data_IF_260917041201
#
_entry.id   IF_260917041201
#
_cell.length_a   1.000
_cell.length_b   1.000
_cell.length_c   1.000
_cell.angle_alpha   90.00
_cell.angle_beta   90.00
_cell.angle_gamma   90.00
#
_symmetry.space_group_name_H-M   'P 1'
#
loop_
_entity.id
_entity.type
_entity.pdbx_description
1 polymer ?
#
# COMPACT_ATOMS: atom_id res chain seq x y z
N UNK A 1 -18.01 -46.39 -79.34
CA UNK A 1 -17.28 -44.48 -79.04
C UNK A 1 -18.00 -43.78 -78.38
N UNK A 2 -17.87 -44.51 -76.70
CA UNK A 2 -18.58 -43.59 -76.09
C UNK A 2 -18.35 -44.42 -74.44
N UNK A 3 -17.05 -45.13 -74.14
CA UNK A 3 -16.81 -45.21 -72.66
C UNK A 3 -15.42 -45.19 -71.69
N UNK A 4 -14.87 -43.44 -72.23
CA UNK A 4 -13.69 -43.47 -71.54
C UNK A 4 -13.44 -42.34 -70.49
N UNK A 5 -15.12 -41.77 -70.21
CA UNK A 5 -14.83 -40.15 -69.32
C UNK A 5 -15.55 -40.27 -68.39
N UNK A 6 -15.61 -41.12 -67.20
CA UNK A 6 -16.62 -41.30 -66.10
C UNK A 6 -15.42 -42.01 -64.83
N UNK A 7 -14.19 -41.56 -64.82
CA UNK A 7 -13.12 -42.46 -63.60
C UNK A 7 -12.25 -40.75 -63.11
N UNK A 8 -12.46 -39.97 -63.94
CA UNK A 8 -11.66 -38.66 -63.62
C UNK A 8 -12.78 -37.96 -62.53
N UNK A 9 -14.15 -37.98 -62.48
CA UNK A 9 -14.90 -36.91 -61.73
C UNK A 9 -14.38 -36.88 -59.80
N UNK A 10 -14.45 -38.96 -59.85
CA UNK A 10 -14.11 -39.37 -58.49
C UNK A 10 -13.14 -39.01 -57.80
N UNK A 11 -11.84 -38.64 -57.65
CA UNK A 11 -10.75 -38.25 -57.13
C UNK A 11 -10.59 -37.15 -56.68
N UNK A 12 -11.45 -35.88 -57.47
CA UNK A 12 -11.30 -34.71 -56.92
C UNK A 12 -11.84 -34.31 -55.77
N UNK A 13 -13.56 -34.85 -55.34
CA UNK A 13 -14.30 -34.69 -54.34
C UNK A 13 -13.98 -35.32 -53.15
N UNK A 14 -12.85 -36.40 -53.02
CA UNK A 14 -12.51 -36.78 -52.05
C UNK A 14 -11.40 -36.22 -51.06
N UNK A 15 -10.67 -35.62 -51.91
CA UNK A 15 -9.58 -34.62 -51.62
C UNK A 15 -9.90 -33.29 -50.77
N UNK A 16 -11.03 -32.56 -51.46
CA UNK A 16 -11.32 -31.31 -50.78
C UNK A 16 -12.35 -31.72 -49.48
N UNK A 17 -12.69 -32.50 -48.65
CA UNK A 17 -12.90 -33.05 -47.71
C UNK A 17 -12.26 -33.06 -46.42
N UNK A 18 -11.28 -33.78 -46.92
CA UNK A 18 -10.22 -33.96 -45.45
C UNK A 18 -9.28 -32.38 -45.19
N UNK A 19 -9.68 -31.55 -46.20
CA UNK A 19 -8.66 -30.19 -45.72
C UNK A 19 -9.68 -29.21 -44.68
N UNK A 20 -10.99 -29.39 -44.85
CA UNK A 20 -12.09 -28.79 -44.78
C UNK A 20 -12.18 -28.72 -42.98
N UNK A 21 -11.86 -30.55 -42.58
CA UNK A 21 -12.25 -30.56 -41.13
C UNK A 21 -10.91 -30.15 -40.46
N UNK A 22 -10.10 -30.14 -41.07
CA UNK A 22 -8.61 -29.91 -40.49
C UNK A 22 -8.21 -28.39 -39.88
N UNK A 23 -9.07 -27.60 -40.73
CA UNK A 23 -8.61 -26.25 -40.60
C UNK A 23 -10.01 -25.69 -39.18
N UNK A 24 -11.23 -25.89 -39.81
CA UNK A 24 -12.37 -26.20 -38.33
C UNK A 24 -12.35 -26.41 -37.46
N UNK A 25 -10.82 -27.83 -37.21
CA UNK A 25 -10.64 -28.81 -35.52
C UNK A 25 -9.48 -27.60 -34.92
N UNK A 26 -8.37 -27.00 -36.53
CA UNK A 26 -7.60 -26.01 -35.62
C UNK A 26 -8.08 -24.07 -35.12
N UNK A 27 -9.37 -24.15 -35.45
CA UNK A 27 -9.66 -22.73 -35.34
C UNK A 27 -10.71 -23.26 -33.95
N UNK A 28 -11.03 -24.40 -34.08
CA UNK A 28 -11.84 -24.72 -32.74
C UNK A 28 -10.60 -24.45 -31.51
N UNK A 29 -9.79 -25.26 -31.56
CA UNK A 29 -8.59 -25.52 -30.28
C UNK A 29 -8.24 -23.97 -29.88
N UNK A 30 -7.96 -23.21 -31.27
CA UNK A 30 -7.33 -22.07 -30.79
C UNK A 30 -8.47 -21.18 -29.83
N UNK A 31 -10.18 -21.12 -29.87
CA UNK A 31 -10.39 -20.45 -29.59
C UNK A 31 -11.10 -20.43 -27.96
N UNK A 32 -10.47 -21.71 -27.72
CA UNK A 32 -10.42 -22.43 -26.40
C UNK A 32 -9.07 -22.07 -25.15
N UNK A 33 -7.93 -21.13 -25.93
CA UNK A 33 -7.37 -20.81 -24.90
C UNK A 33 -7.86 -19.00 -24.77
N UNK A 34 -8.80 -18.76 -24.56
CA UNK A 34 -8.58 -17.29 -23.75
C UNK A 34 -8.94 -17.92 -21.94
N UNK A 35 -7.42 -17.77 -21.70
CA UNK A 35 -7.03 -17.15 -20.56
C UNK A 35 -7.82 -16.50 -19.95
N UNK A 36 -8.64 -16.68 -19.52
CA UNK A 36 -9.91 -15.24 -18.55
C UNK A 36 -9.08 -14.74 -17.66
N UNK A 37 -8.32 -13.72 -17.57
CA UNK A 37 -7.89 -13.16 -16.57
C UNK A 37 -8.54 -12.98 -15.42
N UNK A 38 -8.43 -13.63 -14.62
CA UNK A 38 -9.49 -13.67 -12.89
C UNK A 38 -9.83 -12.00 -13.03
N UNK A 39 -11.32 -12.00 -12.57
CA UNK A 39 -11.66 -10.69 -12.97
C UNK A 39 -10.88 -10.72 -11.23
N UNK A 40 -10.80 -8.94 -11.64
CA UNK A 40 -10.30 -8.70 -10.23
C UNK A 40 -11.90 -8.34 -9.43
N UNK A 41 -11.59 -8.87 -7.73
CA UNK A 41 -12.72 -8.43 -7.02
C UNK A 41 -12.46 -7.31 -6.05
N UNK A 42 -13.22 -5.96 -5.98
CA UNK A 42 -13.06 -5.37 -4.93
C UNK A 42 -13.92 -6.03 -3.60
N UNK A 43 -13.13 -6.10 -2.77
CA UNK A 43 -13.83 -5.86 -1.43
C UNK A 43 -13.22 -4.54 -0.01
N UNK A 44 -14.48 -4.31 0.40
CA UNK A 44 -14.36 -3.23 1.83
C UNK A 44 -13.55 -4.23 3.09
N UNK A 45 -12.74 -4.02 3.29
CA UNK A 45 -12.32 -4.79 4.37
C UNK A 45 -12.80 -4.08 6.01
N UNK A 46 -12.72 -2.69 6.02
CA UNK A 46 -12.84 -2.26 6.99
C UNK A 46 -13.72 -0.82 6.70
N UNK A 47 -14.83 -0.12 7.47
CA UNK A 47 -15.51 1.41 7.13
C UNK A 47 -15.16 2.57 8.18
N UNK A 48 -14.11 3.39 8.23
CA UNK A 48 -13.74 4.45 9.40
C UNK A 48 -15.14 4.64 9.67
N UNK A 49 -15.94 4.86 10.72
CA UNK A 49 -16.71 5.49 11.60
C UNK A 49 -16.50 7.09 11.88
N UNK A 50 -17.43 7.95 12.71
CA UNK A 50 -17.24 8.86 13.93
C UNK A 50 -16.00 8.61 15.17
N UNK A 51 -15.39 9.70 15.73
CA UNK A 51 -14.73 9.06 17.03
C UNK A 51 -15.82 8.68 17.98
N UNK A 52 -14.85 7.91 18.72
CA UNK A 52 -13.46 7.68 18.76
C UNK A 52 -13.22 7.21 18.13
N UNK A 53 -13.45 6.65 16.91
CA UNK A 53 -13.03 5.32 15.91
C UNK A 53 -11.60 6.86 14.64
N UNK A 54 -10.74 6.48 14.08
CA UNK A 54 -9.91 6.57 13.44
C UNK A 54 -10.72 6.87 12.08
N UNK A 55 -10.04 8.46 11.76
CA UNK A 55 -10.90 8.98 10.41
C UNK A 55 -9.95 9.20 9.04
N UNK A 56 -10.67 9.29 7.86
CA UNK A 56 -9.26 9.77 7.05
C UNK A 56 -8.06 8.96 7.21
N UNK A 57 -8.28 7.68 6.43
CA UNK A 57 -7.03 7.06 6.22
C UNK A 57 -6.51 7.14 4.97
N UNK A 58 -5.94 8.11 4.81
CA UNK A 58 -5.55 8.69 3.11
C UNK A 58 -4.16 8.07 2.48
N UNK A 59 -3.04 7.20 3.84
CA UNK A 59 -2.37 6.68 3.38
C UNK A 59 -2.39 5.03 2.91
N UNK A 60 -1.53 4.97 2.35
CA UNK A 60 -1.43 3.09 1.95
C UNK A 60 -1.22 2.52 3.49
N UNK A 61 -1.58 1.10 2.93
CA UNK A 61 -1.12 0.38 4.38
C UNK A 61 -0.47 -0.73 4.27
N UNK A 62 0.61 -1.19 5.13
CA UNK A 62 1.34 -2.18 5.40
C UNK A 62 0.90 -3.70 5.78
N UNK A 63 1.36 -4.82 5.50
CA UNK A 63 0.43 -5.89 5.55
C UNK A 63 1.56 -7.06 6.70
N UNK A 64 1.04 -7.30 7.37
CA UNK A 64 2.01 -8.69 7.79
C UNK A 64 1.67 -9.99 7.30
N UNK A 65 2.87 -11.12 7.91
CA UNK A 65 2.62 -11.74 7.35
C UNK A 65 1.18 -13.48 8.10
N UNK A 66 0.61 -12.64 9.23
CA UNK A 66 -0.69 -12.78 9.42
C UNK A 66 -2.12 -12.18 8.51
N UNK A 67 -1.34 -11.47 7.60
CA UNK A 67 -2.30 -10.60 6.91
C UNK A 67 -4.03 -9.52 7.37
N UNK A 68 -2.56 -9.09 8.19
CA UNK A 68 -2.92 -7.77 9.33
C UNK A 68 -2.62 -6.44 8.44
N UNK A 69 -3.34 -5.57 8.21
CA UNK A 69 -3.24 -4.55 7.56
C UNK A 69 -2.87 -3.00 8.85
N UNK A 70 -1.80 -2.28 8.73
CA UNK A 70 -1.75 -1.75 9.39
C UNK A 70 -1.61 -0.33 9.43
N UNK A 71 -1.78 1.31 9.18
CA UNK A 71 -2.06 2.09 8.63
C UNK A 71 -2.23 3.40 9.65
N UNK A 72 -2.24 4.93 9.47
CA UNK A 72 -2.62 5.89 9.95
C UNK A 72 -3.76 6.82 9.44
N UNK A 73 -4.20 6.95 10.37
CA UNK A 73 -5.21 8.05 9.94
C UNK A 73 -5.18 9.74 10.28
N UNK A 74 -5.71 10.53 9.81
CA UNK A 74 -4.80 12.05 9.95
C UNK A 74 -6.10 12.73 10.84
N UNK A 75 -7.00 12.37 11.09
CA UNK A 75 -8.00 12.70 12.32
C UNK A 75 -8.31 11.42 12.92
N UNK A 76 -9.08 11.84 14.04
CA UNK A 76 -9.86 11.02 14.75
C UNK A 76 -8.89 9.98 15.97
N UNK A 77 -9.34 9.30 16.75
CA UNK A 77 -9.14 8.41 17.57
C UNK A 77 -9.72 9.71 18.86
N UNK A 78 -8.65 9.54 20.07
CA UNK A 78 -9.07 9.78 21.51
C UNK A 78 -9.19 11.27 21.70
N UNK A 79 -7.90 11.78 20.81
CA UNK A 79 -7.55 13.05 20.73
C UNK A 79 -7.90 13.96 19.59
N UNK A 80 -8.62 13.29 18.59
CA UNK A 80 -8.56 14.11 16.99
C UNK A 80 -7.34 14.34 16.18
N UNK A 81 -5.77 13.76 16.64
CA UNK A 81 -4.58 14.05 16.62
C UNK A 81 -4.83 12.64 15.24
N UNK A 82 -5.13 12.13 14.95
CA UNK A 82 -4.77 10.94 14.14
C UNK A 82 -4.36 10.22 14.66
N UNK A 83 -4.59 8.62 14.16
CA UNK A 83 -4.00 7.57 15.20
C UNK A 83 -3.26 6.58 14.34
N UNK A 84 -2.37 5.45 14.42
CA UNK A 84 -1.93 4.23 14.03
C UNK A 84 -2.94 2.86 14.15
N UNK A 85 -3.40 2.34 13.60
CA UNK A 85 -4.47 1.60 13.70
C UNK A 85 -4.14 0.30 12.87
N UNK A 86 -4.82 -1.07 13.01
CA UNK A 86 -4.55 -2.12 12.40
C UNK A 86 -5.84 -2.09 12.09
N UNK A 87 -6.11 -3.23 10.70
CA UNK A 87 -7.20 -4.16 10.77
C UNK A 87 -6.89 -5.62 10.44
N UNK A 88 -7.28 -6.36 11.20
CA UNK A 88 -6.91 -7.89 11.37
C UNK A 88 -7.67 -8.75 10.37
N UNK A 89 -7.06 -10.02 9.73
CA UNK A 89 -7.56 -11.01 8.46
C UNK A 89 -8.70 -10.75 8.64
N UNK A 90 -9.55 -10.65 10.13
CA UNK A 90 -11.04 -11.30 10.14
C UNK A 90 -11.76 -9.67 9.81
N UNK A 91 -11.08 -8.72 9.58
CA UNK A 91 -11.61 -7.10 9.08
C UNK A 91 -11.99 -6.31 10.50
N UNK A 92 -11.69 -6.81 12.03
CA UNK A 92 -11.93 -6.15 12.83
C UNK A 92 -10.61 -5.22 12.82
N UNK A 93 -10.93 -3.78 13.03
CA UNK A 93 -10.21 -2.56 13.48
C UNK A 93 -9.71 -2.38 15.55
N UNK A 94 -8.33 -2.17 15.47
CA UNK A 94 -7.94 -1.71 16.38
C UNK A 94 -6.99 -0.66 16.32
N UNK A 95 -7.28 1.16 17.35
CA UNK A 95 -6.19 1.80 17.33
C UNK A 95 -5.42 1.04 18.17
N UNK A 96 -3.77 1.05 17.44
CA UNK A 96 -2.38 0.82 18.54
C UNK A 96 -1.90 2.19 18.89
N UNK A 97 -2.28 3.39 18.48
CA UNK A 97 -1.96 4.52 19.18
C UNK A 97 -2.86 5.83 18.78
N UNK A 98 -3.05 7.06 20.06
CA UNK A 98 -3.59 7.93 19.72
C UNK A 98 -2.79 8.92 19.83
N UNK A 99 -2.30 9.58 18.57
CA UNK A 99 -1.74 11.33 18.58
C UNK A 99 -2.25 11.89 19.50
N UNK A 100 -1.58 12.62 20.56
CA UNK A 100 -1.98 13.77 21.48
C UNK A 100 -2.06 15.30 20.73
N UNK A 101 -1.17 15.22 19.54
CA UNK A 101 -0.44 16.60 18.93
C UNK A 101 -0.05 17.32 20.20
N UNK A 102 0.71 16.77 20.91
CA UNK A 102 2.40 16.97 21.81
C UNK A 102 3.14 16.89 21.12
N UNK A 103 4.66 16.51 22.22
CA UNK A 103 5.67 15.70 21.29
C UNK A 103 5.62 14.68 20.63
N UNK A 104 4.66 13.79 20.56
CA UNK A 104 4.62 12.85 19.75
C UNK A 104 3.92 12.99 18.78
N UNK A 105 3.75 13.92 18.21
CA UNK A 105 3.19 14.66 17.04
C UNK A 105 1.97 14.76 16.68
N UNK A 106 0.92 15.35 15.54
CA UNK A 106 -0.49 15.21 14.88
C UNK A 106 -0.33 14.90 13.60
N UNK A 107 -1.32 14.42 12.85
CA UNK A 107 -1.73 14.74 11.29
C UNK A 107 -0.61 13.45 10.94
N UNK A 108 -0.76 12.35 10.98
CA UNK A 108 0.46 11.73 10.67
C UNK A 108 -0.05 11.11 8.76
N UNK A 109 0.22 11.89 7.72
CA UNK A 109 -0.35 11.67 6.36
C UNK A 109 0.32 10.63 5.75
N UNK A 110 1.28 10.18 6.43
CA UNK A 110 2.04 9.45 5.49
C UNK A 110 1.72 8.15 5.70
N UNK A 111 2.10 6.63 4.92
CA UNK A 111 2.15 5.46 5.14
C UNK A 111 2.99 5.00 6.08
N UNK A 112 2.91 3.92 6.98
CA UNK A 112 3.66 3.59 7.13
C UNK A 112 5.07 2.41 6.83
N UNK A 113 6.00 2.43 7.05
CA UNK A 113 6.50 1.14 6.93
C UNK A 113 7.07 -0.01 7.98
N UNK A 114 7.60 -1.25 7.56
CA UNK A 114 7.60 -2.33 8.89
C UNK A 114 8.46 -2.88 8.05
N UNK A 115 9.57 -3.03 9.34
CA UNK A 115 10.43 -4.22 9.39
C UNK A 115 10.70 -5.64 9.83
N UNK A 116 11.45 -6.20 9.32
CA UNK A 116 11.55 -7.92 9.51
C UNK A 116 11.09 -8.43 11.39
N UNK A 117 11.30 -7.17 12.07
CA UNK A 117 11.13 -7.59 13.62
C UNK A 117 9.50 -7.05 14.27
N UNK A 118 8.78 -6.56 13.16
CA UNK A 118 7.46 -5.98 13.22
C UNK A 118 7.60 -4.95 13.64
N UNK A 119 8.22 -4.12 13.51
CA UNK A 119 8.32 -2.75 14.31
C UNK A 119 7.66 -1.63 12.71
N UNK A 120 6.97 -1.06 13.29
CA UNK A 120 5.98 0.54 12.76
C UNK A 120 7.21 1.33 12.57
N UNK A 121 7.37 2.17 11.42
CA UNK A 121 7.79 3.53 10.99
C UNK A 121 7.14 4.60 10.31
N UNK A 122 6.94 5.58 11.11
CA UNK A 122 6.23 6.93 10.87
C UNK A 122 6.45 7.97 10.49
N UNK A 123 5.69 9.36 10.17
CA UNK A 123 5.88 10.35 9.97
C UNK A 123 5.11 11.18 10.63
N UNK A 124 4.68 12.12 11.47
CA UNK A 124 3.31 13.25 11.91
C UNK A 124 4.33 14.59 11.44
N UNK A 125 3.30 14.97 10.58
CA UNK A 125 2.97 16.78 10.29
C UNK A 125 3.48 18.00 10.92
N UNK A 126 3.04 17.52 12.25
CA UNK A 126 2.72 18.63 13.00
C UNK A 126 3.02 17.93 14.55
N UNK A 127 3.37 18.91 15.32
CA UNK A 127 3.87 18.55 16.56
C UNK A 127 3.75 19.71 17.45
N UNK A 128 3.40 20.14 19.00
CA UNK A 128 3.62 21.09 19.72
C UNK A 128 4.84 21.34 20.68
N UNK A 129 5.22 21.78 21.43
CA UNK A 129 5.11 23.73 20.81
C UNK A 129 5.93 23.99 19.87
N UNK A 130 6.47 23.32 18.55
CA UNK A 130 7.18 23.57 17.67
C UNK A 130 7.34 23.39 16.53
N UNK A 131 5.67 23.07 16.16
CA UNK A 131 4.77 22.86 14.95
C UNK A 131 6.10 22.00 13.85
N UNK A 132 6.90 21.02 13.96
CA UNK A 132 7.84 20.59 12.96
C UNK A 132 7.67 18.96 12.35
N UNK A 133 6.60 18.65 13.50
CA UNK A 133 6.39 17.25 13.22
C UNK A 133 6.95 16.23 13.63
N UNK A 134 7.07 14.71 14.09
CA UNK A 134 8.13 13.75 14.00
C UNK A 134 8.37 12.43 13.33
N UNK A 135 9.50 11.95 13.47
CA UNK A 135 9.74 10.26 12.51
C UNK A 135 9.55 9.50 13.81
N UNK A 136 8.68 8.65 14.11
CA UNK A 136 8.04 7.78 15.29
C UNK A 136 8.18 6.40 14.85
N UNK A 137 8.78 5.50 16.00
CA UNK A 137 8.99 4.14 15.74
C UNK A 137 7.61 3.25 17.19
N UNK A 138 6.80 2.18 16.55
CA UNK A 138 5.71 1.52 17.48
C UNK A 138 6.80 0.05 17.44
N UNK A 139 6.79 -0.52 18.30
CA UNK A 139 7.27 -1.64 18.61
C UNK A 139 6.10 -2.77 19.49
N UNK A 140 5.95 -4.00 18.92
CA UNK A 140 5.37 -4.71 19.34
C UNK A 140 5.92 -5.30 20.52
N UNK A 141 4.69 -5.50 21.56
CA UNK A 141 4.83 -5.99 22.53
C UNK A 141 5.01 -7.54 22.87
N UNK A 142 5.18 -8.67 23.28
CA UNK A 142 4.25 -10.12 23.44
C UNK A 142 3.10 -10.02 24.52
N UNK A 143 2.80 -9.13 25.02
CA UNK A 143 1.08 -9.14 25.33
C UNK A 143 0.36 -8.40 24.42
N UNK A 144 0.78 -8.25 23.07
CA UNK A 144 -0.23 -7.40 22.00
C UNK A 144 -0.09 -5.97 22.33
N UNK A 145 0.68 -5.22 23.23
CA UNK A 145 0.38 -3.93 23.52
C UNK A 145 1.44 -3.56 22.49
N UNK A 146 1.68 -2.19 22.45
CA UNK A 146 2.51 -1.23 21.67
C UNK A 146 3.13 -0.35 22.45
N UNK A 147 4.67 -0.59 22.16
CA UNK A 147 5.27 0.59 22.66
C UNK A 147 5.44 1.70 21.86
N UNK A 148 5.09 3.13 21.83
CA UNK A 148 5.56 4.07 20.64
C UNK A 148 7.29 4.98 21.76
N UNK A 149 7.72 5.05 20.20
CA UNK A 149 8.86 6.18 20.63
C UNK A 149 8.81 7.32 19.63
N UNK A 150 9.69 8.29 19.71
CA UNK A 150 9.79 9.41 18.64
C UNK A 150 11.22 9.37 18.57
N UNK A 151 12.01 9.08 17.07
CA UNK A 151 13.15 9.03 16.70
C UNK A 151 13.79 10.48 16.60
N UNK A 152 12.58 11.17 15.94
CA UNK A 152 13.54 12.34 15.54
C UNK A 152 12.33 13.29 15.92
N UNK A 153 12.44 14.88 16.33
CA UNK A 153 11.21 15.93 16.66
C UNK A 153 11.86 16.73 15.64
N UNK A 154 11.37 17.30 14.31
CA UNK A 154 11.51 18.33 14.03
C UNK A 154 11.31 19.86 14.33
N UNK A 155 12.21 20.72 14.51
CA UNK A 155 12.35 22.03 15.32
C UNK A 155 12.90 22.84 14.02
N UNK A 156 12.57 24.19 14.11
CA UNK A 156 13.10 24.77 13.43
C UNK A 156 13.82 24.80 12.37
N UNK A 157 14.99 24.79 12.02
CA UNK A 157 15.96 24.98 10.52
C UNK A 157 16.71 23.94 10.78
N UNK A 158 17.32 22.63 9.82
CA UNK A 158 16.78 23.10 8.10
C UNK A 158 15.59 22.44 7.72
N UNK A 159 14.27 21.42 8.41
CA UNK A 159 13.37 20.91 8.21
C UNK A 159 12.30 20.97 9.03
N UNK A 160 11.00 21.09 8.47
CA UNK A 160 9.60 21.21 8.93
C UNK A 160 8.85 20.38 8.27
N UNK A 161 8.07 19.72 8.95
CA UNK A 161 6.19 19.07 8.49
C UNK A 161 6.78 17.94 7.12
N UNK A 162 7.66 16.53 8.03
CA UNK A 162 7.47 15.45 7.06
C UNK A 162 6.57 15.03 6.37
N UNK A 163 5.95 15.14 5.14
CA UNK A 163 4.81 15.17 4.79
C UNK A 163 4.92 13.61 4.09
N UNK A 164 6.36 13.38 3.47
CA UNK A 164 6.63 11.57 2.82
C UNK A 164 6.64 11.01 3.61
N UNK A 165 6.70 9.44 3.05
CA UNK A 165 6.97 8.01 3.62
C UNK A 165 8.24 8.24 3.80
N UNK A 166 8.35 7.02 4.93
CA UNK A 166 9.86 6.81 4.83
C UNK A 166 10.46 5.75 4.39
N UNK A 167 11.78 5.48 3.86
CA UNK A 167 12.27 3.91 3.30
C UNK A 167 13.30 4.25 4.52
N UNK A 168 13.43 2.76 4.53
CA UNK A 168 14.42 1.93 5.46
C UNK A 168 16.05 1.58 4.79
N UNK A 169 17.06 1.37 5.06
CA UNK A 169 17.82 0.22 4.82
C UNK A 169 18.23 -0.76 5.70
N UNK A 170 19.28 -1.63 4.92
CA UNK A 170 19.67 -2.69 5.55
C UNK A 170 20.34 -2.50 6.90
N UNK A 171 21.09 -1.17 7.10
CA UNK A 171 21.59 -1.13 8.31
C UNK A 171 20.56 -0.12 9.60
N UNK A 172 19.38 0.10 8.73
CA UNK A 172 18.01 0.27 9.97
C UNK A 172 18.18 1.81 9.59
N UNK A 173 18.68 2.55 8.61
CA UNK A 173 18.82 4.01 8.49
C UNK A 173 17.22 4.48 8.09
N UNK A 174 16.51 5.57 8.29
CA UNK A 174 15.57 5.85 7.92
C UNK A 174 15.89 7.58 7.09
N UNK A 175 15.33 7.30 6.05
CA UNK A 175 15.24 8.65 5.06
C UNK A 175 14.00 8.64 4.47
N UNK A 176 14.05 10.28 4.60
CA UNK A 176 12.37 10.72 4.35
C UNK A 176 12.76 12.29 3.72
N UNK A 177 11.89 12.70 3.27
CA UNK A 177 11.17 14.24 3.02
C UNK A 177 10.53 14.89 3.82
N UNK A 178 10.63 16.31 4.01
CA UNK A 178 9.84 17.50 4.22
C UNK A 178 9.57 18.66 3.40
N UNK A 179 8.57 19.06 3.52
CA UNK A 179 7.91 20.10 2.53
C UNK A 179 8.58 21.65 2.83
N UNK A 180 9.01 21.88 4.14
CA UNK A 180 9.33 22.93 4.31
C UNK A 180 10.85 23.51 5.12
N UNK A 181 11.14 24.45 5.40
CA UNK A 181 12.41 24.84 6.49
C UNK A 181 11.77 25.56 6.74
N UNK A 182 12.82 26.12 8.48
CA UNK A 182 12.27 27.10 8.78
C UNK A 182 12.28 28.64 8.26
N UNK A 183 10.84 29.55 8.29
CA UNK A 183 11.12 30.26 7.67
C UNK A 183 12.30 31.41 7.70
N UNK A 184 12.59 32.33 6.48
CA UNK A 184 13.77 32.99 6.34
C UNK A 184 14.75 32.44 5.69
N UNK A 185 15.11 30.77 5.37
CA UNK A 185 16.45 30.32 4.88
C UNK A 185 16.28 30.16 3.36
N UNK A 186 15.43 30.57 2.28
CA UNK A 186 14.77 30.30 1.20
C UNK A 186 15.02 28.83 0.70
N UNK A 187 14.84 27.61 1.55
CA UNK A 187 14.40 26.58 1.72
C UNK A 187 13.43 25.99 1.43
N UNK A 188 13.28 24.58 0.70
CA UNK A 188 11.42 24.66 -0.11
C UNK A 188 11.84 23.00 0.05
N UNK A 189 11.88 22.50 1.51
CA UNK A 189 11.92 21.18 1.44
C UNK A 189 13.54 20.47 1.69
N UNK A 190 13.69 19.48 2.19
CA UNK A 190 15.17 18.83 2.26
C UNK A 190 14.77 17.01 2.35
N UNK A 191 15.74 16.30 1.77
CA UNK A 191 16.20 15.14 2.29
C UNK A 191 16.66 15.01 3.32
N UNK A 192 16.29 13.82 4.30
CA UNK A 192 16.82 14.18 5.53
C UNK A 192 16.56 12.36 5.88
N UNK A 193 18.14 11.95 7.07
CA UNK A 193 18.55 10.65 7.42
C UNK A 193 18.14 10.58 9.03
N UNK A 194 17.81 9.52 9.55
CA UNK A 194 17.49 9.30 10.76
C UNK A 194 18.25 7.79 11.27
N UNK A 195 18.93 8.14 12.05
CA UNK A 195 20.19 6.90 12.32
C UNK A 195 19.65 6.13 13.46
N UNK A 196 19.53 4.56 13.76
CA UNK A 196 19.01 4.41 14.85
C UNK A 196 20.21 4.38 16.52
#
# INVERSE_FOLDING_TARGET
MTKRMKWFQGIWAMAASAHASAWTLAIGAMLLFTTQSPAQTFKVLYSFGAPPDAEFPTAGVVRDNAGNLYGTTIFGGAFGQGSVYRVNASGKETVLYNFTGGADGALPLAGLIRDAAGNLYGTTVNSSPVDGGTVFKMTPNLNGSWAFSVLHLFHGNPALHPFGGLVRDKAGNLYGTTADCASGTGCQGVVYEVTP
#
